data_IF_438649727880
#
_entry.id   IF_438649727880
#
_cell.length_a   1.000
_cell.length_b   1.000
_cell.length_c   1.000
_cell.angle_alpha   90.00
_cell.angle_beta   90.00
_cell.angle_gamma   90.00
#
_symmetry.space_group_name_H-M   'P 1'
#
loop_
_entity.id
_entity.type
_entity.pdbx_description
1 polymer ?
#
# COMPACT_ATOMS: atom_id res chain seq x y z
N UNK A 1 3.39 24.00 16.98
CA UNK A 1 2.37 24.08 15.84
C UNK A 1 2.38 23.52 14.49
N UNK A 2 3.92 22.78 14.13
CA UNK A 2 3.83 22.39 13.02
C UNK A 2 3.19 21.17 12.41
N UNK A 3 3.26 20.08 13.77
CA UNK A 3 2.61 19.08 13.66
C UNK A 3 1.24 18.84 13.34
N UNK A 4 0.67 19.62 14.30
CA UNK A 4 -0.89 19.96 14.16
C UNK A 4 -1.30 20.04 12.65
N UNK A 5 -0.66 20.57 11.91
CA UNK A 5 -0.92 21.28 10.65
C UNK A 5 -0.99 19.97 9.70
N UNK A 6 0.26 19.15 9.91
CA UNK A 6 0.56 18.01 8.95
C UNK A 6 -0.74 16.90 9.60
N UNK A 7 -1.07 16.35 10.29
CA UNK A 7 -2.11 15.43 10.26
C UNK A 7 -3.04 16.00 10.17
N UNK A 8 -3.83 17.57 10.51
CA UNK A 8 -4.70 17.87 9.50
C UNK A 8 -4.74 18.28 7.76
N UNK A 9 -3.30 18.24 7.61
CA UNK A 9 -3.28 18.22 6.10
C UNK A 9 -3.51 16.52 5.46
N UNK A 10 -2.47 15.64 6.29
CA UNK A 10 -3.13 14.31 6.00
C UNK A 10 -4.38 14.08 5.80
N UNK A 11 -5.32 14.56 6.53
CA UNK A 11 -6.77 13.93 6.80
C UNK A 11 -7.09 14.67 5.34
N UNK A 12 -7.02 15.58 5.30
CA UNK A 12 -7.82 16.86 4.02
C UNK A 12 -7.55 15.96 2.60
N UNK A 13 -6.09 15.47 2.71
CA UNK A 13 -5.75 14.59 1.22
C UNK A 13 -6.60 13.40 1.29
N UNK A 14 -6.75 12.52 2.27
CA UNK A 14 -7.34 11.28 2.32
C UNK A 14 -8.65 11.22 1.91
N UNK A 15 -9.43 12.71 2.69
CA UNK A 15 -10.74 12.68 2.05
C UNK A 15 -11.01 13.06 0.64
N UNK A 16 -10.05 13.95 0.42
CA UNK A 16 -10.08 14.36 -1.40
C UNK A 16 -9.53 13.04 -2.21
N UNK A 17 -8.73 12.14 -2.15
CA UNK A 17 -8.73 10.33 -2.29
C UNK A 17 -10.01 9.53 -2.42
N UNK A 18 -10.39 9.86 -0.88
CA UNK A 18 -11.78 8.97 -0.98
C UNK A 18 -12.98 9.32 -1.75
N UNK A 19 -12.69 10.98 -1.85
CA UNK A 19 -13.97 11.50 -2.71
C UNK A 19 -13.76 11.64 -4.16
N UNK A 20 -12.54 11.29 -4.38
CA UNK A 20 -11.82 11.34 -6.23
C UNK A 20 -12.46 9.79 -6.35
N UNK A 21 -12.65 8.70 -5.54
CA UNK A 21 -13.53 7.05 -5.94
C UNK A 21 -14.80 7.49 -5.66
N UNK A 22 -15.34 8.06 -4.95
CA UNK A 22 -16.93 7.93 -4.73
C UNK A 22 -16.86 7.54 -3.35
N UNK A 23 -15.46 7.49 -2.92
CA UNK A 23 -16.21 6.45 -1.36
C UNK A 23 -16.15 7.13 -0.76
N UNK A 24 -16.75 6.41 0.69
CA UNK A 24 -17.40 7.11 1.86
C UNK A 24 -16.52 7.73 2.67
N UNK A 25 -16.39 9.08 2.74
CA UNK A 25 -15.71 10.32 3.48
C UNK A 25 -15.32 10.87 4.54
N UNK A 26 -16.68 10.29 5.15
CA UNK A 26 -17.03 10.24 6.71
C UNK A 26 -17.22 9.09 7.48
N UNK A 27 -17.11 8.09 7.02
CA UNK A 27 -17.19 6.47 7.68
C UNK A 27 -16.18 6.04 7.95
N UNK A 28 -15.68 6.41 9.11
CA UNK A 28 -14.27 5.51 10.02
C UNK A 28 -14.55 3.62 9.88
N UNK A 29 -15.71 3.35 9.87
CA UNK A 29 -16.58 1.70 9.64
C UNK A 29 -16.22 1.38 8.53
N UNK A 30 -16.16 1.90 7.45
CA UNK A 30 -16.07 1.28 6.16
C UNK A 30 -14.73 1.44 6.28
N UNK A 31 -13.82 2.77 6.47
CA UNK A 31 -12.29 2.71 6.34
C UNK A 31 -11.72 1.60 6.70
N UNK A 32 -12.00 1.16 8.24
CA UNK A 32 -11.47 0.63 8.89
C UNK A 32 -11.46 -1.09 8.86
N UNK A 33 -12.60 -1.69 7.96
CA UNK A 33 -13.21 -2.51 6.89
C UNK A 33 -11.92 -3.31 5.78
N UNK A 34 -12.11 -1.72 4.64
CA UNK A 34 -11.95 -2.08 3.71
C UNK A 34 -10.26 -1.75 3.61
N UNK A 35 -9.66 -1.15 5.13
CA UNK A 35 -8.34 -0.95 5.88
C UNK A 35 -7.86 -2.67 5.56
N UNK A 36 -8.64 -3.28 6.57
CA UNK A 36 -8.54 -4.42 7.14
C UNK A 36 -8.43 -5.77 6.19
N UNK A 37 -9.07 -5.64 5.39
CA UNK A 37 -9.42 -6.24 4.15
C UNK A 37 -8.32 -6.70 3.48
N UNK A 38 -7.36 -5.17 3.18
CA UNK A 38 -6.00 -5.71 2.52
C UNK A 38 -4.83 -5.76 3.55
N UNK A 39 -5.19 -5.54 4.33
CA UNK A 39 -3.45 -5.72 5.42
C UNK A 39 -3.63 -6.95 5.93
N UNK A 40 -2.83 -7.65 5.92
CA UNK A 40 -2.25 -9.54 6.36
C UNK A 40 -1.89 -8.95 8.12
N UNK A 41 -1.20 -7.78 7.93
CA UNK A 41 -0.66 -7.75 9.62
C UNK A 41 -2.10 -6.75 10.88
N UNK A 42 -1.27 -6.22 11.85
CA UNK A 42 -2.57 -6.04 13.11
C UNK A 42 -3.36 -4.86 12.35
N UNK A 43 -4.97 -5.67 12.47
CA UNK A 43 -5.84 -4.79 12.01
C UNK A 43 -6.20 -3.64 12.48
N UNK A 44 -6.74 -2.83 12.00
CA UNK A 44 -7.04 -1.38 12.81
C UNK A 44 -8.14 -1.35 13.41
N UNK A 45 -8.48 -0.87 14.55
CA UNK A 45 -9.90 -0.37 15.04
C UNK A 45 -10.51 0.83 14.40
N UNK A 46 -11.92 0.87 14.74
CA UNK A 46 -12.81 2.11 14.28
C UNK A 46 -12.46 3.48 14.44
N UNK A 47 -11.70 3.08 15.68
CA UNK A 47 -11.21 5.06 16.40
C UNK A 47 -9.61 4.63 15.55
N UNK A 48 -8.89 4.15 15.36
CA UNK A 48 -8.13 4.56 14.47
C UNK A 48 -8.28 5.20 13.54
N UNK A 49 -9.35 4.45 12.48
CA UNK A 49 -9.58 5.09 11.28
C UNK A 49 -10.55 6.47 11.47
N UNK A 50 -10.76 6.60 12.10
CA UNK A 50 -11.32 8.11 13.13
C UNK A 50 -10.66 8.81 13.12
N UNK A 51 -9.37 8.49 13.88
CA UNK A 51 -8.43 9.70 14.18
C UNK A 51 -7.68 9.84 12.79
N UNK A 52 -7.73 9.12 11.26
CA UNK A 52 -7.37 9.09 10.73
C UNK A 52 -7.80 10.12 9.60
N UNK A 53 -9.43 10.08 9.72
CA UNK A 53 -10.50 11.03 9.22
C UNK A 53 -10.03 12.38 9.61
N UNK A 54 -9.94 12.39 11.37
CA UNK A 54 -10.20 13.67 11.81
C UNK A 54 -8.59 14.83 11.66
N UNK A 55 -7.67 13.86 11.01
CA UNK A 55 -6.62 14.75 11.01
C UNK A 55 -5.96 14.38 12.85
N UNK A 56 -6.15 13.33 13.60
CA UNK A 56 -5.71 13.03 14.80
C UNK A 56 -4.32 12.58 15.15
N UNK A 57 -4.46 11.83 13.88
CA UNK A 57 -3.22 10.69 13.63
C UNK A 57 -2.96 10.34 12.30
N UNK A 58 -1.22 10.19 12.02
CA UNK A 58 -1.14 10.28 10.66
C UNK A 58 -0.85 8.32 11.07
N UNK A 59 -0.72 7.41 10.01
CA UNK A 59 -0.66 5.98 10.17
C UNK A 59 1.22 6.30 10.31
N UNK A 60 1.11 5.04 10.74
CA UNK A 60 2.82 3.88 10.60
C UNK A 60 3.06 4.07 9.30
N UNK A 61 4.72 3.96 8.89
CA UNK A 61 5.07 4.10 7.67
C UNK A 61 4.26 2.39 7.02
N UNK A 62 3.88 1.40 7.30
CA UNK A 62 3.31 0.58 6.81
C UNK A 62 2.00 0.16 6.65
N UNK A 63 1.47 1.35 7.37
CA UNK A 63 -0.32 1.15 7.52
C UNK A 63 -0.25 2.11 6.32
N UNK A 64 0.61 3.45 5.72
CA UNK A 64 0.95 4.44 5.39
C UNK A 64 1.08 4.15 3.58
N UNK A 65 2.08 3.37 3.65
CA UNK A 65 2.46 2.53 2.46
C UNK A 65 0.84 1.61 2.02
N UNK A 66 0.63 0.88 2.70
CA UNK A 66 -1.17 0.16 2.27
C UNK A 66 -2.21 1.41 1.70
N UNK A 67 -2.07 2.47 2.43
CA UNK A 67 -3.45 2.90 2.46
C UNK A 67 -3.14 3.70 0.64
N UNK A 68 -1.65 4.27 0.56
CA UNK A 68 -0.74 4.67 -0.63
C UNK A 68 -1.38 3.73 -1.91
N UNK A 69 -1.18 2.62 -1.65
CA UNK A 69 -0.93 1.29 -2.57
C UNK A 69 -2.58 1.00 -2.87
N UNK A 70 -3.70 1.55 -1.64
CA UNK A 70 -5.42 1.23 -2.25
C UNK A 70 -5.56 2.10 -2.67
N UNK A 71 -4.84 3.53 -2.54
CA UNK A 71 -5.45 4.77 -3.16
C UNK A 71 -4.98 4.99 -4.25
N UNK A 72 -4.23 4.89 -5.15
CA UNK A 72 -2.99 4.32 -6.46
C UNK A 72 -2.39 6.47 -6.16
N UNK A 73 -1.40 6.19 -5.11
CA UNK A 73 -0.96 7.49 -4.52
C UNK A 73 0.49 7.28 -3.88
N UNK A 74 1.37 7.75 -3.79
CA UNK A 74 2.81 7.70 -2.90
C UNK A 74 2.12 7.68 -1.34
N UNK A 75 2.93 7.69 -0.89
CA UNK A 75 3.56 7.42 0.85
C UNK A 75 3.57 8.92 1.54
N UNK A 76 4.52 9.35 0.30
CA UNK A 76 4.89 10.59 0.69
C UNK A 76 4.32 11.56 0.34
N UNK A 77 3.48 11.50 -0.38
CA UNK A 77 2.71 12.22 -1.22
C UNK A 77 1.11 12.58 -0.23
N UNK A 78 0.97 11.15 0.39
CA UNK A 78 -0.36 11.17 1.49
C UNK A 78 0.09 11.95 2.37
N UNK A 79 0.92 11.86 2.91
CA UNK A 79 1.50 12.51 4.48
C UNK A 79 2.19 14.08 4.32
N UNK A 80 2.92 14.32 3.35
CA UNK A 80 3.40 15.68 2.99
C UNK A 80 2.84 16.38 1.96
N UNK A 81 1.85 15.73 0.94
CA UNK A 81 1.58 16.73 0.28
C UNK A 81 2.75 17.54 -1.35
N UNK A 82 4.00 16.79 -0.84
CA UNK A 82 4.93 16.99 -2.11
C UNK A 82 4.60 16.03 -3.13
N UNK A 83 4.66 16.74 -4.42
CA UNK A 83 4.42 15.80 -5.70
C UNK A 83 6.23 15.71 -6.54
N UNK A 84 6.52 14.74 -5.75
CA UNK A 84 8.49 14.40 -6.28
C UNK A 84 7.37 13.87 -7.65
N UNK A 85 8.11 14.13 -9.08
CA UNK A 85 7.65 14.08 -10.12
C UNK A 85 8.22 12.89 -10.67
N UNK A 86 8.27 12.51 -9.69
CA UNK A 86 8.69 10.36 -9.95
C UNK A 86 8.28 9.37 -8.96
N UNK A 87 7.40 9.66 -8.26
CA UNK A 87 6.85 8.56 -7.06
C UNK A 87 5.84 7.52 -7.13
N UNK A 88 4.69 7.91 -8.27
CA UNK A 88 3.92 6.94 -9.21
C UNK A 88 4.71 5.86 -9.32
N UNK A 89 5.75 5.75 -9.64
CA UNK A 89 6.35 4.65 -11.05
C UNK A 89 7.27 3.59 -9.58
N UNK A 90 7.76 4.65 -8.34
CA UNK A 90 8.80 4.81 -7.34
C UNK A 90 8.73 3.07 -6.69
N UNK A 91 7.00 2.96 -6.26
CA UNK A 91 7.13 2.09 -5.19
C UNK A 91 6.81 1.16 -5.86
N UNK A 92 6.41 1.09 -6.81
CA UNK A 92 6.07 -0.41 -7.70
C UNK A 92 7.77 -0.46 -8.32
N UNK A 93 8.55 0.28 -8.76
CA UNK A 93 9.85 -0.10 -9.46
C UNK A 93 10.57 -0.56 -8.02
N UNK A 94 10.72 0.23 -7.01
CA UNK A 94 11.13 -0.54 -5.86
C UNK A 94 11.22 -2.22 -5.68
N UNK A 95 9.93 -2.84 -5.90
CA UNK A 95 9.26 -4.17 -6.13
C UNK A 95 10.17 -5.07 -7.05
N UNK A 96 10.32 -4.06 -8.49
CA UNK A 96 10.87 -4.82 -9.57
C UNK A 96 12.43 -4.62 -9.48
N UNK A 97 12.92 -3.43 -9.24
CA UNK A 97 14.36 -3.12 -9.08
C UNK A 97 15.25 -3.77 -7.33
N UNK A 98 14.42 -4.31 -6.79
CA UNK A 98 15.00 -5.18 -5.60
C UNK A 98 15.68 -6.39 -6.62
N UNK A 99 17.04 -6.65 -6.63
CA UNK A 99 17.54 -7.34 -6.78
C UNK A 99 17.06 -8.81 -6.46
N UNK A 100 16.32 -9.97 -7.33
CA UNK A 100 16.03 -10.87 -6.94
C UNK A 100 16.93 -11.54 -6.36
N UNK A 101 17.29 -11.48 -5.44
CA UNK A 101 18.60 -12.40 -5.02
C UNK A 101 18.40 -14.04 -5.23
N UNK A 102 19.06 -15.04 -5.98
CA UNK A 102 18.66 -16.26 -6.11
C UNK A 102 18.45 -17.34 -4.97
N UNK A 103 19.60 -16.88 -3.92
CA UNK A 103 19.33 -17.71 -2.51
C UNK A 103 17.61 -17.10 -2.04
N UNK A 104 17.23 -16.09 -1.80
CA UNK A 104 16.65 -15.54 -0.78
C UNK A 104 14.85 -16.42 -1.69
N UNK A 105 15.32 -16.41 -3.34
CA UNK A 105 13.98 -17.01 -3.84
C UNK A 105 14.03 -18.25 -4.14
N UNK A 106 15.21 -19.38 -3.90
CA UNK A 106 15.04 -20.28 -3.90
C UNK A 106 14.66 -21.08 -2.32
N UNK A 107 14.26 -20.02 -1.29
CA UNK A 107 14.71 -20.91 0.05
C UNK A 107 13.16 -20.51 -0.16
N UNK A 108 12.47 -19.26 -0.72
CA UNK A 108 10.61 -19.28 -0.29
C UNK A 108 10.33 -20.31 -1.16
N UNK A 109 11.03 -20.58 -2.32
CA UNK A 109 10.34 -21.98 -3.56
C UNK A 109 10.10 -23.06 -2.65
N UNK A 110 10.89 -23.22 -1.49
CA UNK A 110 10.74 -24.55 -0.95
C UNK A 110 9.88 -24.76 0.13
N UNK A 111 9.81 -23.08 0.37
CA UNK A 111 8.40 -23.29 1.21
C UNK A 111 7.01 -23.80 1.28
N UNK A 112 7.15 -23.23 -0.82
CA UNK A 112 5.83 -24.07 -1.44
C UNK A 112 4.87 -24.71 -1.45
N UNK A 113 4.06 -25.20 -1.38
CA UNK A 113 3.20 -26.37 -1.88
C UNK A 113 3.69 -26.99 -3.46
N UNK A 114 3.25 -27.74 -3.89
CA UNK A 114 4.01 -28.57 -5.00
C UNK A 114 2.63 -27.92 -6.02
N UNK A 115 1.92 -27.82 -5.84
CA UNK A 115 0.73 -26.91 -6.84
C UNK A 115 1.59 -25.54 -6.95
N UNK A 116 1.66 -24.78 -6.56
CA UNK A 116 2.13 -23.44 -6.67
C UNK A 116 3.59 -23.33 -7.39
N UNK A 117 4.64 -24.54 -6.19
CA UNK A 117 5.96 -24.76 -7.33
C UNK A 117 5.10 -24.80 -8.93
N UNK A 118 4.39 -25.74 -9.10
CA UNK A 118 4.42 -25.55 -10.36
C UNK A 118 3.90 -24.81 -11.34
N UNK A 119 3.13 -24.01 -10.78
CA UNK A 119 2.47 -22.82 -11.22
C UNK A 119 3.44 -22.07 -11.74
N UNK A 120 4.66 -21.46 -10.89
CA UNK A 120 5.84 -21.05 -10.65
C UNK A 120 6.26 -21.22 -11.92
N UNK A 121 6.61 -22.45 -12.04
CA UNK A 121 7.20 -22.96 -13.24
C UNK A 121 6.87 -22.91 -14.39
N UNK A 122 5.18 -22.76 -15.00
CA UNK A 122 4.84 -22.88 -15.85
C UNK A 122 4.83 -21.46 -16.03
N UNK A 123 4.75 -20.41 -15.42
CA UNK A 123 4.96 -18.93 -15.68
C UNK A 123 6.22 -18.61 -16.42
N UNK A 124 7.23 -18.79 -15.39
CA UNK A 124 8.61 -18.53 -15.82
C UNK A 124 8.92 -19.53 -17.40
N UNK A 125 8.30 -20.99 -17.92
CA UNK A 125 8.19 -21.07 -18.86
C UNK A 125 8.05 -20.14 -20.12
N UNK A 126 6.12 -19.58 -19.89
CA UNK A 126 5.47 -19.00 -20.76
C UNK A 126 6.54 -17.45 -20.69
N UNK A 127 6.85 -16.71 -19.59
CA UNK A 127 7.32 -16.21 -19.68
C UNK A 127 9.00 -15.81 -20.57
N UNK A 128 9.24 -16.69 -21.00
CA UNK A 128 11.42 -17.33 -21.40
C UNK A 128 10.16 -17.22 -22.71
N UNK A 129 9.59 -17.94 -23.44
CA UNK A 129 8.49 -18.47 -24.56
C UNK A 129 8.40 -16.95 -25.21
N UNK A 130 7.97 -15.96 -24.12
CA UNK A 130 6.80 -15.00 -24.61
C UNK A 130 7.79 -13.57 -25.48
N UNK A 131 9.65 -14.18 -24.83
CA UNK A 131 10.25 -12.98 -24.71
C UNK A 131 11.49 -13.32 -25.63
N UNK A 132 11.44 -14.22 -26.66
CA UNK A 132 12.07 -14.68 -28.51
C UNK A 132 11.30 -14.54 -29.22
#
# INVERSE_FOLDING_TARGET
MKEKSEKSAFSLRLKQLLAKYSWPVNSPTWLAREFNLRYSGQSISVQTASNWLSGNAIPNQDKLQILATWLDTSSQWLRFGEEQPNDYKADQRLIYNQSIQLSDLADKFEKLSNKQKFLIYHLINEMLINNQ
#
